data_IF_665523647481
#
_entry.id   IF_665523647481
#
_cell.length_a   1.000
_cell.length_b   1.000
_cell.length_c   1.000
_cell.angle_alpha   90.00
_cell.angle_beta   90.00
_cell.angle_gamma   90.00
#
_symmetry.space_group_name_H-M   'P 1'
#
loop_
_entity.id
_entity.type
_entity.pdbx_description
1 polymer ?
#
# COMPACT_ATOMS: atom_id res chain seq x y z
N UNK A 1 1.87 4.91 -21.91
CA UNK A 1 1.99 3.58 -21.82
C UNK A 1 1.78 2.34 -22.60
N UNK A 2 2.38 0.98 -22.11
CA UNK A 2 1.83 -0.31 -22.43
C UNK A 2 0.60 -0.47 -21.44
N UNK A 3 0.35 -1.77 -21.68
CA UNK A 3 -0.55 -1.97 -20.67
C UNK A 3 0.53 -3.01 -19.00
N UNK A 4 0.13 -2.54 -17.60
CA UNK A 4 1.07 -2.91 -17.05
C UNK A 4 0.88 -4.02 -16.17
N UNK A 5 -0.42 -4.70 -15.98
CA UNK A 5 -0.69 -5.49 -15.60
C UNK A 5 -1.95 -5.33 -14.70
N UNK A 6 -2.16 -6.68 -14.21
CA UNK A 6 -3.89 -6.99 -13.33
C UNK A 6 -3.41 -6.95 -11.95
N UNK A 7 -4.14 -6.26 -11.26
CA UNK A 7 -4.35 -6.85 -9.74
C UNK A 7 -5.57 -7.14 -9.38
N UNK A 8 -5.31 -8.46 -8.54
CA UNK A 8 -5.84 -8.95 -8.05
C UNK A 8 -6.21 -8.61 -6.64
N UNK A 9 -6.98 -8.44 -5.65
CA UNK A 9 -7.57 -8.13 -4.55
C UNK A 9 -8.38 -8.99 -3.66
N UNK A 10 -8.49 -9.29 -2.75
CA UNK A 10 -9.31 -10.52 -2.09
C UNK A 10 -9.82 -9.65 -0.46
N UNK A 11 -11.14 -9.32 -1.27
CA UNK A 11 -11.94 -8.25 0.10
C UNK A 11 -12.03 -8.81 0.83
N UNK A 12 -12.30 -9.96 1.42
CA UNK A 12 -12.00 -10.68 2.39
C UNK A 12 -10.97 -10.34 3.49
N UNK A 13 -9.95 -10.41 2.90
CA UNK A 13 -8.62 -9.76 3.62
C UNK A 13 -8.16 -8.81 3.71
N UNK A 14 -8.74 -7.77 2.89
CA UNK A 14 -8.44 -6.07 3.35
C UNK A 14 -9.76 -5.87 3.86
N UNK A 15 -10.88 -6.54 4.13
CA UNK A 15 -11.56 -6.20 5.60
C UNK A 15 -11.39 -6.74 6.80
N UNK A 16 -10.63 -7.99 6.78
CA UNK A 16 -10.14 -8.64 8.05
C UNK A 16 -8.85 -7.94 8.71
N UNK A 17 -7.65 -7.17 8.09
CA UNK A 17 -6.70 -6.44 8.17
C UNK A 17 -7.02 -5.19 8.10
N UNK A 18 -7.94 -4.02 8.33
CA UNK A 18 -8.32 -3.07 8.22
C UNK A 18 -9.15 -2.70 9.61
N UNK A 19 -9.70 -4.61 9.77
CA UNK A 19 -10.66 -4.24 11.17
C UNK A 19 -9.31 -4.54 12.26
N UNK A 20 -8.54 -5.55 11.92
CA UNK A 20 -6.78 -5.54 12.93
C UNK A 20 -6.52 -5.07 13.12
N UNK A 21 -5.71 -3.97 11.90
CA UNK A 21 -5.07 -3.16 12.31
C UNK A 21 -5.62 -1.57 12.36
N UNK A 22 -7.18 -1.81 12.86
CA UNK A 22 -7.65 -0.68 13.32
C UNK A 22 -7.95 0.60 11.95
N UNK A 23 -7.43 0.63 11.00
CA UNK A 23 -7.44 1.46 9.66
C UNK A 23 -9.35 1.77 9.49
N UNK A 24 -9.21 2.62 8.62
CA UNK A 24 -10.23 3.40 7.88
C UNK A 24 -10.27 1.95 6.46
N UNK A 25 -11.71 1.20 6.35
CA UNK A 25 -11.47 0.25 5.84
C UNK A 25 -11.11 1.25 4.03
N UNK A 26 -11.60 2.27 3.72
CA UNK A 26 -11.59 3.13 2.47
C UNK A 26 -9.91 3.47 2.29
N UNK A 27 -8.86 3.73 3.49
CA UNK A 27 -7.46 3.97 3.18
C UNK A 27 -6.98 2.56 2.88
N UNK A 28 -7.66 1.16 3.65
CA UNK A 28 -6.73 0.07 3.69
C UNK A 28 -6.78 -0.09 1.99
N UNK A 29 -7.85 0.03 1.43
CA UNK A 29 -8.39 -0.17 0.14
C UNK A 29 -7.28 0.84 -0.91
N UNK A 30 -6.73 1.51 -0.40
CA UNK A 30 -6.33 2.79 -1.20
C UNK A 30 -4.66 1.86 -1.05
N UNK A 31 -4.43 1.75 0.02
CA UNK A 31 -3.07 1.54 0.69
C UNK A 31 -2.77 0.16 -0.40
N UNK A 32 -3.87 -0.85 -0.61
CA UNK A 32 -3.38 -2.29 -1.33
C UNK A 32 -3.29 -1.69 -3.63
N UNK A 33 -3.67 -1.02 -3.49
CA UNK A 33 -4.01 -0.34 -5.13
C UNK A 33 -2.86 0.47 -5.07
N UNK A 34 -2.89 1.34 -4.15
CA UNK A 34 -1.06 2.00 -4.06
C UNK A 34 0.05 1.26 -4.41
N UNK A 35 -0.31 0.09 -3.34
CA UNK A 35 0.82 -1.00 -3.16
C UNK A 35 1.24 -2.06 -4.48
N UNK A 36 0.06 -2.52 -4.72
CA UNK A 36 0.32 -3.38 -6.14
C UNK A 36 0.72 -2.34 -7.53
N UNK A 37 -0.23 -0.64 -7.34
CA UNK A 37 0.77 -0.28 -8.46
C UNK A 37 1.79 0.00 -8.45
N UNK A 38 2.75 0.00 -7.36
CA UNK A 38 3.97 -0.08 -7.34
C UNK A 38 4.83 -1.32 -7.82
N UNK A 39 4.26 -2.32 -7.46
CA UNK A 39 4.76 -3.63 -7.85
C UNK A 39 4.46 -4.14 -9.40
N UNK A 40 3.33 -3.48 -10.21
CA UNK A 40 3.27 -3.68 -11.01
C UNK A 40 4.11 -2.17 -12.19
N UNK A 41 4.89 -1.34 -11.04
CA UNK A 41 5.92 -0.41 -12.11
C UNK A 41 7.50 -0.86 -11.58
N UNK A 42 7.73 -1.93 -10.68
CA UNK A 42 8.69 -2.52 -10.91
C UNK A 42 9.71 -2.31 -9.55
N UNK A 43 8.77 -1.60 -8.36
CA UNK A 43 8.83 -1.47 -7.13
C UNK A 43 8.47 -2.44 -6.07
N UNK A 44 9.93 -3.26 -5.13
CA UNK A 44 9.70 -4.20 -4.46
C UNK A 44 9.90 -4.21 -3.10
N UNK A 45 9.61 -4.60 -2.31
CA UNK A 45 9.99 -4.56 -0.41
C UNK A 45 10.58 -5.82 -0.25
N UNK A 46 11.86 -6.70 -0.84
CA UNK A 46 12.00 -7.82 -0.55
C UNK A 46 13.48 -7.68 0.36
N UNK A 47 14.55 -6.98 -0.44
CA UNK A 47 15.43 -5.87 0.65
C UNK A 47 15.27 -4.85 1.37
N UNK A 48 15.44 -4.71 2.21
CA UNK A 48 15.24 -3.48 3.08
C UNK A 48 15.68 -2.03 2.78
N UNK A 49 16.79 -2.02 1.43
CA UNK A 49 16.80 -0.60 0.96
C UNK A 49 15.70 -0.43 -0.27
N UNK A 50 15.21 -1.30 -0.72
CA UNK A 50 13.83 -1.59 -1.24
C UNK A 50 12.77 -1.25 -0.93
N UNK A 51 12.56 -1.63 0.47
CA UNK A 51 11.70 -1.37 1.33
C UNK A 51 11.45 -0.12 1.39
N UNK A 52 12.60 0.59 1.80
CA UNK A 52 12.76 1.77 2.62
C UNK A 52 12.20 2.89 0.95
N UNK A 53 12.70 2.35 -0.25
CA UNK A 53 11.97 3.17 -1.06
C UNK A 53 10.82 3.23 -1.73
N UNK A 54 10.33 1.96 -1.58
CA UNK A 54 8.32 1.81 -2.20
C UNK A 54 7.98 2.19 -0.77
N UNK A 55 8.08 1.84 0.30
CA UNK A 55 7.43 2.40 1.64
C UNK A 55 7.27 4.34 1.52
N UNK A 56 8.58 4.69 1.08
CA UNK A 56 8.66 6.14 1.29
C UNK A 56 7.54 7.06 0.04
N UNK A 57 7.48 5.61 -1.28
CA UNK A 57 6.38 6.17 -1.91
C UNK A 57 5.52 6.34 -1.90
N UNK A 58 4.65 4.77 -1.24
CA UNK A 58 3.55 4.50 -0.44
C UNK A 58 2.93 5.58 0.67
N UNK A 59 3.70 6.12 1.48
CA UNK A 59 3.27 7.12 2.30
C UNK A 59 3.63 8.48 1.58
N UNK A 60 4.19 9.02 0.59
CA UNK A 60 3.76 10.15 -0.32
C UNK A 60 2.60 10.57 -0.82
N UNK A 61 2.10 9.22 -1.61
CA UNK A 61 1.33 8.57 -2.47
C UNK A 61 -0.71 9.05 -1.54
N UNK A 62 -0.44 7.82 -0.21
CA UNK A 62 -1.40 7.86 0.30
C UNK A 62 -1.76 9.25 1.17
N UNK A 63 -0.60 10.28 1.55
CA UNK A 63 -0.73 11.53 2.04
C UNK A 63 -1.22 12.27 1.02
N UNK A 64 -0.73 12.09 -0.11
CA UNK A 64 -1.24 12.93 -1.17
C UNK A 64 -2.72 12.78 -1.63
N UNK A 65 -3.31 11.64 -1.39
CA UNK A 65 -4.97 11.26 -1.62
C UNK A 65 -5.21 11.62 -0.32
N UNK A 66 -5.09 11.86 0.78
CA UNK A 66 -5.87 12.01 1.97
C UNK A 66 -6.07 11.96 2.69
N UNK A 67 -5.22 10.18 2.55
CA UNK A 67 -5.10 9.18 3.81
C UNK A 67 -4.17 9.46 4.67
N UNK A 68 -4.24 8.73 6.29
CA UNK A 68 -2.68 8.57 7.35
C UNK A 68 -1.73 7.48 6.30
N UNK A 69 -0.80 8.38 6.84
CA UNK A 69 0.94 7.15 6.82
C UNK A 69 0.27 5.96 6.59
N UNK A 70 0.47 4.42 6.34
CA UNK A 70 -0.15 3.87 5.99
C UNK A 70 1.06 2.79 7.27
N UNK A 71 1.93 3.00 7.62
CA UNK A 71 3.19 2.76 8.56
C UNK A 71 3.42 3.45 10.00
N UNK A 72 2.24 4.10 10.54
CA UNK A 72 2.80 5.09 11.42
C UNK A 72 3.44 4.07 12.76
N UNK A 73 2.15 2.72 12.72
CA UNK A 73 2.37 2.03 13.42
C UNK A 73 3.33 1.04 13.72
N UNK A 74 4.65 0.60 12.61
CA UNK A 74 5.48 0.23 12.64
C UNK A 74 6.57 1.83 12.65
N UNK A 75 6.63 2.46 12.66
CA UNK A 75 7.67 3.22 12.98
C UNK A 75 7.92 3.76 14.13
N UNK A 76 7.41 3.56 15.00
CA UNK A 76 6.54 3.71 16.45
C UNK A 76 7.86 2.57 17.82
#
# INVERSE_FOLDING_TARGET
MPLLGDLIICRQVVEQEAQEQRKPLEAHWAHMVVHGSLHLLGYDHIDDDEAEEMESLETEIMLAMGYEDPYIAEKE
#
